data_IF_320081423650
#
_entry.id   IF_320081423650
#
_cell.length_a   1.000
_cell.length_b   1.000
_cell.length_c   1.000
_cell.angle_alpha   90.00
_cell.angle_beta   90.00
_cell.angle_gamma   90.00
#
_symmetry.space_group_name_H-M   'P 1'
#
loop_
_entity.id
_entity.type
_entity.pdbx_description
1 polymer ?
#
# COMPACT_ATOMS: atom_id res chain seq x y z
N UNK A 1 -10.40 26.22 -17.83
CA UNK A 1 -10.08 25.00 -16.75
C UNK A 1 -10.40 23.97 -17.09
N UNK A 2 -9.63 22.80 -16.99
CA UNK A 2 -9.62 21.07 -17.52
C UNK A 2 -10.67 20.74 -15.88
N UNK A 3 -12.12 20.54 -16.58
CA UNK A 3 -12.60 20.09 -15.40
C UNK A 3 -11.69 18.56 -14.73
N UNK A 4 -11.04 18.73 -14.03
CA UNK A 4 -10.42 17.67 -13.40
C UNK A 4 -11.12 16.26 -13.08
N UNK A 5 -12.77 16.54 -12.37
CA UNK A 5 -13.55 15.95 -11.90
C UNK A 5 -14.22 14.95 -12.96
N UNK A 6 -13.47 14.96 -14.36
CA UNK A 6 -14.23 13.82 -15.55
C UNK A 6 -12.72 13.06 -15.84
N UNK A 7 -11.84 13.03 -14.85
CA UNK A 7 -10.30 12.48 -15.17
C UNK A 7 -10.81 10.77 -14.69
N UNK A 8 -10.18 10.17 -15.07
CA UNK A 8 -10.76 8.74 -14.94
C UNK A 8 -9.75 8.07 -13.95
N UNK A 9 -10.45 7.66 -12.14
CA UNK A 9 -9.77 7.56 -10.98
C UNK A 9 -8.19 6.51 -11.43
N UNK A 10 -6.83 7.05 -11.25
CA UNK A 10 -6.15 5.68 -11.52
C UNK A 10 -6.01 4.61 -10.65
N UNK A 11 -6.28 3.56 -11.00
CA UNK A 11 -5.84 2.09 -10.24
C UNK A 11 -4.29 1.54 -10.48
N UNK A 12 -3.95 0.76 -8.86
CA UNK A 12 -3.27 0.63 -9.00
C UNK A 12 -2.95 -0.50 -9.27
N UNK A 13 -2.97 -1.22 -10.76
CA UNK A 13 -3.24 -2.67 -11.42
C UNK A 13 -1.76 -2.23 -12.28
N UNK A 14 -0.62 -3.65 -12.05
CA UNK A 14 0.28 -3.75 -13.14
C UNK A 14 -0.69 -3.75 -14.22
N UNK A 15 0.58 -3.79 -15.84
CA UNK A 15 0.13 -4.54 -16.67
C UNK A 15 0.10 -6.13 -16.36
N UNK A 16 -1.14 -6.60 -17.58
CA UNK A 16 -1.14 -8.60 -17.10
C UNK A 16 0.29 -9.20 -17.55
N UNK A 17 1.03 -8.43 -18.70
CA UNK A 17 2.17 -9.13 -18.35
C UNK A 17 3.12 -8.74 -17.85
N UNK A 18 3.24 -7.50 -16.86
CA UNK A 18 4.14 -7.20 -15.55
C UNK A 18 3.46 -8.15 -14.62
N UNK A 19 2.45 -8.49 -14.62
CA UNK A 19 1.70 -9.05 -13.27
C UNK A 19 2.60 -10.53 -13.06
N UNK A 20 2.44 -11.01 -14.30
CA UNK A 20 3.38 -12.24 -14.91
C UNK A 20 4.44 -12.83 -13.96
N UNK A 21 5.16 -11.41 -14.41
CA UNK A 21 6.61 -11.43 -14.01
C UNK A 21 6.73 -11.56 -12.53
N UNK A 22 6.20 -10.42 -12.08
CA UNK A 22 5.73 -9.76 -10.70
C UNK A 22 5.98 -11.16 -9.83
N UNK A 23 4.35 -11.99 -10.04
CA UNK A 23 3.89 -13.17 -9.32
C UNK A 23 5.38 -14.24 -9.39
N UNK A 24 6.30 -14.10 -10.38
CA UNK A 24 7.22 -14.73 -10.30
C UNK A 24 8.69 -14.77 -9.23
N UNK A 25 8.74 -13.04 -9.76
CA UNK A 25 9.77 -12.76 -8.62
C UNK A 25 9.27 -12.62 -7.02
N UNK A 26 8.05 -12.28 -6.96
CA UNK A 26 7.12 -12.07 -5.41
C UNK A 26 7.46 -13.43 -4.87
N UNK A 27 7.37 -14.59 -5.40
CA UNK A 27 7.44 -15.94 -4.83
C UNK A 27 8.99 -15.80 -3.96
N UNK A 28 9.91 -15.48 -4.18
CA UNK A 28 11.06 -15.09 -3.35
C UNK A 28 11.30 -14.00 -2.34
N UNK A 29 10.37 -13.37 -2.26
CA UNK A 29 10.19 -11.94 -1.57
C UNK A 29 10.11 -12.68 -0.09
N UNK A 30 10.39 -11.52 1.10
CA UNK A 30 10.01 -11.60 2.36
C UNK A 30 8.35 -11.00 2.13
N UNK A 31 7.35 -11.64 2.98
CA UNK A 31 6.04 -11.67 2.65
C UNK A 31 5.11 -11.48 3.49
N UNK A 32 3.94 -11.19 3.38
CA UNK A 32 3.69 -10.82 4.84
C UNK A 32 1.51 -11.18 4.78
N UNK A 33 1.18 -12.49 5.61
CA UNK A 33 -0.30 -12.79 5.08
C UNK A 33 -1.17 -11.84 5.71
N UNK A 34 -1.52 -11.40 4.74
CA UNK A 34 -2.94 -10.07 5.45
C UNK A 34 -4.04 -10.43 6.20
N UNK A 35 -4.14 -9.97 7.30
CA UNK A 35 -5.77 -10.14 8.03
C UNK A 35 -6.63 -9.63 6.99
N UNK A 36 -7.95 -10.24 7.13
CA UNK A 36 -9.03 -9.20 6.52
C UNK A 36 -9.53 -8.21 6.22
N UNK A 37 -9.09 -7.18 7.40
CA UNK A 37 -9.23 -5.89 7.67
C UNK A 37 -8.10 -5.44 6.37
N UNK A 38 -6.75 -5.44 6.44
CA UNK A 38 -5.69 -5.07 5.60
C UNK A 38 -6.28 -5.20 4.37
N UNK A 39 -6.86 -6.62 3.73
CA UNK A 39 -7.13 -7.14 2.77
C UNK A 39 -7.86 -5.78 2.07
N UNK A 40 -8.94 -5.69 2.45
CA UNK A 40 -10.16 -4.65 2.46
C UNK A 40 -9.19 -3.00 1.94
N UNK A 41 -8.28 -2.44 2.96
CA UNK A 41 -7.64 -1.66 2.88
C UNK A 41 -6.49 -1.66 1.30
N UNK A 42 -6.06 -2.65 1.42
CA UNK A 42 -5.28 -2.83 0.07
C UNK A 42 -6.28 -2.75 -1.00
N UNK A 43 -7.07 -3.15 -1.05
CA UNK A 43 -8.41 -3.33 -2.07
C UNK A 43 -8.92 -2.02 -2.54
N UNK A 44 -9.20 -1.08 -1.48
CA UNK A 44 -9.29 0.34 -1.67
C UNK A 44 -8.54 1.43 -2.08
N UNK A 45 -6.80 0.86 -2.05
CA UNK A 45 -5.90 1.17 -2.46
C UNK A 45 -5.51 0.68 -3.78
N UNK A 46 -5.99 -0.69 -4.48
CA UNK A 46 -5.70 -0.70 -5.44
C UNK A 46 -6.96 -0.45 -6.49
N UNK A 47 -7.39 -0.03 -6.32
CA UNK A 47 -9.09 0.02 -7.40
C UNK A 47 -9.28 1.32 -7.24
N UNK A 48 -8.52 2.42 -6.27
CA UNK A 48 -8.43 4.13 -6.75
C UNK A 48 -9.50 4.38 -5.24
N UNK A 49 -10.12 3.18 -4.88
CA UNK A 49 -11.58 3.82 -3.60
C UNK A 49 -10.31 4.91 -2.67
N UNK A 50 -9.58 5.12 -2.44
CA UNK A 50 -8.04 5.76 -2.03
C UNK A 50 -7.42 6.64 -2.23
N UNK A 51 -8.51 7.25 -3.43
CA UNK A 51 -7.88 8.03 -4.23
C UNK A 51 -7.62 9.37 -3.54
N UNK A 52 -6.47 10.06 -3.43
CA UNK A 52 -5.16 10.12 -4.75
C UNK A 52 -4.39 9.51 -3.51
N UNK A 53 -4.54 8.56 -2.77
CA UNK A 53 -3.32 7.91 -1.77
C UNK A 53 -2.69 6.69 -3.14
N UNK A 54 -1.51 6.57 -3.23
CA UNK A 54 -0.85 5.24 -4.13
C UNK A 54 -0.32 4.94 -2.77
N UNK A 55 -0.43 3.94 -1.95
CA UNK A 55 -0.06 3.04 -1.08
C UNK A 55 -0.34 3.60 0.38
N UNK A 56 -0.35 2.55 1.42
CA UNK A 56 -0.28 2.93 2.77
C UNK A 56 0.57 4.31 2.79
N UNK A 57 0.40 5.21 3.91
CA UNK A 57 1.16 6.07 4.41
C UNK A 57 2.17 5.74 5.17
N UNK A 58 3.07 7.25 4.52
CA UNK A 58 4.44 6.67 5.05
C UNK A 58 4.78 7.43 6.28
N UNK A 59 5.67 7.41 7.14
CA UNK A 59 5.63 8.01 8.54
C UNK A 59 5.25 9.45 8.69
N UNK A 60 5.59 10.54 7.34
CA UNK A 60 5.57 11.79 7.44
C UNK A 60 3.72 11.87 7.15
N UNK A 61 3.09 11.02 6.26
CA UNK A 61 1.89 10.99 5.97
C UNK A 61 0.94 10.72 7.48
N UNK A 62 1.20 9.41 7.98
CA UNK A 62 0.22 9.22 8.98
C UNK A 62 0.76 10.21 10.41
N UNK A 63 2.00 10.98 10.60
CA UNK A 63 2.04 11.92 11.61
C UNK A 63 1.36 13.37 11.13
N UNK A 64 0.85 13.10 9.85
CA UNK A 64 -0.08 14.57 9.73
C UNK A 64 -1.05 14.51 9.38
N UNK A 65 -1.48 13.02 9.29
CA UNK A 65 -2.83 12.78 9.20
C UNK A 65 -3.56 12.81 10.23
N UNK A 66 -2.33 12.64 11.83
CA UNK A 66 -2.86 12.72 13.53
C UNK A 66 -3.02 13.35 13.83
N UNK A 67 -1.73 14.77 13.22
CA UNK A 67 -2.21 15.96 13.71
C UNK A 67 -2.85 16.73 13.69
N UNK A 68 -3.04 16.80 11.69
CA UNK A 68 -3.55 17.74 11.42
C UNK A 68 -4.68 17.34 10.42
N UNK A 69 -5.23 15.89 10.27
CA UNK A 69 -5.71 15.86 9.29
C UNK A 69 -5.74 15.76 7.83
N UNK A 70 -4.24 15.72 7.84
CA UNK A 70 -3.97 15.72 6.40
C UNK A 70 -2.39 15.33 6.19
N UNK A 71 -2.28 14.84 4.85
CA UNK A 71 -1.09 14.03 4.52
C UNK A 71 0.49 15.03 4.33
N UNK A 72 1.44 14.62 4.40
CA UNK A 72 2.34 15.03 4.46
C UNK A 72 2.89 16.53 3.21
N UNK A 73 1.94 16.05 1.97
CA UNK A 73 1.82 16.85 0.83
C UNK A 73 0.37 17.88 1.08
N UNK A 74 -0.12 17.71 2.25
CA UNK A 74 -1.56 18.46 2.45
C UNK A 74 -2.61 18.49 1.92
N UNK A 75 -2.70 17.44 1.53
CA UNK A 75 -4.25 16.42 1.32
C UNK A 75 -5.10 15.91 2.32
N UNK A 76 -6.39 16.23 2.37
CA UNK A 76 -7.05 16.22 3.80
C UNK A 76 -7.11 14.61 3.46
N UNK A 77 -7.01 14.30 4.22
CA UNK A 77 -7.27 12.71 5.21
C UNK A 77 -7.61 12.77 6.39
N UNK A 78 -8.48 11.96 6.66
CA UNK A 78 -8.86 12.00 7.96
C UNK A 78 -8.85 10.46 9.20
N UNK A 79 -8.40 9.94 8.63
CA UNK A 79 -8.06 8.49 9.12
C UNK A 79 -6.55 7.88 8.50
N UNK A 80 -5.98 7.44 9.36
CA UNK A 80 -4.15 6.96 8.77
C UNK A 80 -4.72 5.72 8.12
N UNK A 81 -4.09 5.29 7.00
CA UNK A 81 -3.96 4.09 6.37
C UNK A 81 -2.83 3.19 6.58
N UNK A 82 -2.23 2.18 7.54
CA UNK A 82 -1.26 1.87 7.30
C UNK A 82 -1.29 0.27 7.60
N UNK A 83 0.08 -0.21 6.86
CA UNK A 83 0.28 -2.06 7.02
C UNK A 83 0.67 -2.17 8.48
N UNK A 84 -0.20 -1.88 9.40
CA UNK A 84 0.63 -3.34 10.59
C UNK A 84 1.46 -4.14 10.89
N UNK A 85 2.26 -4.59 11.12
CA UNK A 85 2.88 -5.89 10.91
C UNK A 85 3.39 -6.22 12.74
N UNK A 86 3.81 -7.72 12.59
CA UNK A 86 4.73 -7.93 13.94
C UNK A 86 6.04 -7.65 13.77
N UNK A 87 6.57 -7.37 15.31
CA UNK A 87 8.05 -7.02 14.70
C UNK A 87 8.51 -7.77 14.49
N UNK A 88 8.60 -9.56 14.64
CA UNK A 88 9.25 -10.18 14.11
C UNK A 88 9.41 -10.15 12.41
N UNK A 89 8.03 -9.91 11.78
CA UNK A 89 8.34 -9.81 10.37
C UNK A 89 9.10 -8.31 9.98
N UNK A 90 9.09 -7.04 10.64
CA UNK A 90 9.33 -6.17 10.43
C UNK A 90 10.85 -6.09 11.11
N UNK A 91 11.73 -7.02 11.20
CA UNK A 91 12.55 -7.34 12.18
C UNK A 91 13.61 -7.86 10.34
N UNK A 92 13.00 -8.57 9.35
CA UNK A 92 13.44 -9.04 8.53
C UNK A 92 13.26 -8.34 7.05
N UNK A 93 12.45 -6.95 7.31
CA UNK A 93 12.17 -6.24 6.19
C UNK A 93 13.17 -5.04 6.13
N UNK A 94 13.71 -4.71 5.21
CA UNK A 94 15.13 -3.51 5.22
C UNK A 94 14.03 -2.29 4.38
N UNK A 95 14.43 -1.07 5.04
CA UNK A 95 13.54 0.61 3.93
C UNK A 95 14.04 -0.32 2.47
N UNK A 96 13.66 0.86 2.10
CA UNK A 96 13.63 0.38 0.22
C UNK A 96 13.62 -0.97 -0.03
N UNK A 97 13.28 -2.07 0.76
CA UNK A 97 12.81 -3.53 0.08
C UNK A 97 11.59 -3.44 -0.66
N UNK A 98 11.62 -4.46 -1.24
CA UNK A 98 10.39 -4.98 -1.89
C UNK A 98 9.79 -5.86 -1.06
N UNK A 99 8.27 -6.29 -0.50
CA UNK A 99 7.59 -7.14 0.33
C UNK A 99 6.57 -7.88 -0.58
N UNK A 100 6.04 -9.39 -0.28
CA UNK A 100 4.50 -9.63 -1.16
C UNK A 100 3.64 -9.71 -0.01
N UNK A 101 2.54 -9.30 -0.37
CA UNK A 101 0.94 -9.23 0.38
C UNK A 101 0.64 -10.53 -0.53
N UNK A 102 -0.01 -11.20 0.73
CA UNK A 102 -1.14 -12.67 0.05
C UNK A 102 -2.01 -12.61 1.02
N UNK A 103 -2.73 -13.06 0.70
CA UNK A 103 -4.65 -13.14 1.10
C UNK A 103 -4.16 -14.54 1.86
N UNK A 104 -5.31 -15.23 2.88
CA UNK A 104 -5.32 -16.08 4.16
C UNK A 104 -4.88 -17.45 2.96
N UNK A 105 -5.19 -17.67 1.97
CA UNK A 105 -5.44 -18.72 0.83
C UNK A 105 -3.72 -18.67 0.33
N UNK A 106 -2.92 -18.10 0.34
CA UNK A 106 -1.14 -17.78 -0.16
C UNK A 106 -1.72 -17.04 -1.74
N UNK A 107 -2.44 -16.41 -1.93
CA UNK A 107 -2.34 -16.13 -3.36
C UNK A 107 -1.41 -14.33 -2.96
N UNK A 108 -0.91 -14.60 -4.11
CA UNK A 108 -0.17 -13.33 -3.92
C UNK A 108 -0.74 -12.55 -4.74
N UNK A 109 -1.39 -11.23 -3.69
CA UNK A 109 -2.56 -10.04 -4.48
C UNK A 109 -1.50 -9.16 -4.70
N UNK A 110 -0.07 -8.28 -3.93
CA UNK A 110 0.39 -6.97 -4.68
C UNK A 110 2.01 -7.19 -4.24
N UNK A 111 2.75 -6.47 -4.62
CA UNK A 111 4.32 -6.51 -4.35
C UNK A 111 4.39 -4.95 -3.92
N UNK A 112 4.74 -4.68 -2.40
CA UNK A 112 4.54 -3.35 -1.75
C UNK A 112 5.87 -3.26 -1.88
N UNK A 113 6.80 -1.99 -2.20
CA UNK A 113 8.04 -1.86 -1.37
C UNK A 113 7.69 -0.44 -0.66
N UNK A 114 8.83 -0.87 0.26
CA UNK A 114 8.58 -0.54 1.82
C UNK A 114 9.51 0.85 2.16
N UNK A 115 8.90 2.03 1.93
CA UNK A 115 9.77 3.11 1.65
C UNK A 115 9.70 3.79 3.06
N UNK A 116 8.93 3.52 4.19
CA UNK A 116 9.16 3.70 5.56
C UNK A 116 8.62 2.52 6.36
N UNK A 117 9.48 2.31 7.71
CA UNK A 117 8.87 1.28 8.55
C UNK A 117 9.23 2.38 9.97
N UNK A 118 8.39 2.07 11.01
CA UNK A 118 8.27 2.93 12.05
C UNK A 118 7.84 2.27 13.49
N UNK A 119 7.89 2.52 15.06
CA UNK A 119 7.18 2.27 15.87
C UNK A 119 6.85 2.89 16.43
#
# INVERSE_FOLDING_TARGET
>A
MSNSNLAPIPELFVSPDAAAALKIEAGSMPSWDLTPRQVCDLELLMNGGFHPLQGFHTRADYDGVVETMRTADGTLWPMPITLDVSDKFADGVAQGGKIALRDAEGVILAVMTVTDKWT
#
